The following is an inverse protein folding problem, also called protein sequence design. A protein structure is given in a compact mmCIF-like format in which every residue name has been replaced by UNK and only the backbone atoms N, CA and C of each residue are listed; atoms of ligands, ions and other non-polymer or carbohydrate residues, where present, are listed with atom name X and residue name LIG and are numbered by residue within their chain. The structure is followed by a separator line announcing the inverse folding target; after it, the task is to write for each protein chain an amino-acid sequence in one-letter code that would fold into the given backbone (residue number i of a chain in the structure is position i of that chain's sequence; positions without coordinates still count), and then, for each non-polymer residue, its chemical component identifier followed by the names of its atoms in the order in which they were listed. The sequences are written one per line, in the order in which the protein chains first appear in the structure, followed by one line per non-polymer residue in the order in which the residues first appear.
data_IF_029045776064
#
_entry.id   IF_029045776064
#
_cell.length_a   1.000
_cell.length_b   1.000
_cell.length_c   1.000
_cell.angle_alpha   90.00
_cell.angle_beta   90.00
_cell.angle_gamma   90.00
#
_symmetry.space_group_name_H-M   'P 1'
#
loop_
_entity.id
_entity.type
_entity.pdbx_description
1 polymer ?
#
# COMPACT_ATOMS: atom_id res chain seq x y z
N UNK A 1 1.18 53.98 -48.24
CA UNK A 1 1.27 53.60 -47.11
C UNK A 1 0.67 52.26 -46.40
N UNK A 2 0.90 51.16 -47.52
CA UNK A 2 0.18 49.93 -47.44
C UNK A 2 0.89 48.91 -46.41
N UNK A 3 2.53 48.88 -46.65
CA UNK A 3 3.47 48.01 -45.92
C UNK A 3 3.96 48.06 -44.84
N UNK A 4 2.91 49.40 -43.68
CA UNK A 4 3.17 49.05 -42.39
C UNK A 4 2.04 48.14 -41.50
N UNK A 5 0.94 47.82 -42.29
CA UNK A 5 0.06 47.10 -41.26
C UNK A 5 0.24 45.56 -41.10
N UNK A 6 0.71 44.71 -42.43
CA UNK A 6 1.56 43.58 -42.50
C UNK A 6 2.47 43.35 -41.64
N UNK A 7 3.40 44.74 -40.83
CA UNK A 7 4.38 44.21 -40.08
C UNK A 7 3.75 44.32 -38.05
N UNK A 8 2.88 44.98 -38.65
CA UNK A 8 1.71 45.15 -36.93
C UNK A 8 1.34 43.79 -36.86
N UNK A 9 0.95 42.92 -38.05
CA UNK A 9 0.00 41.98 -38.04
C UNK A 9 1.00 40.97 -37.13
N UNK A 10 1.94 40.86 -38.00
CA UNK A 10 3.67 39.60 -37.47
C UNK A 10 3.92 39.73 -36.22
N UNK A 11 3.33 41.02 -35.96
CA UNK A 11 4.26 41.57 -34.10
C UNK A 11 3.01 40.74 -33.52
N UNK A 12 2.15 41.27 -33.80
CA UNK A 12 1.07 41.02 -32.38
C UNK A 12 0.50 39.27 -32.83
N UNK A 13 1.03 38.52 -33.80
CA UNK A 13 0.76 36.99 -33.83
C UNK A 13 2.03 36.44 -32.82
N UNK A 14 3.24 37.06 -33.29
CA UNK A 14 4.05 36.50 -32.39
C UNK A 14 4.39 36.89 -31.06
N UNK A 15 3.34 37.84 -30.70
CA UNK A 15 3.25 38.23 -29.24
C UNK A 15 1.79 37.12 -29.01
N UNK A 16 0.84 36.68 -29.58
CA UNK A 16 0.24 35.96 -29.19
C UNK A 16 0.13 34.48 -29.30
N UNK A 17 1.42 33.85 -29.91
CA UNK A 17 2.10 32.97 -30.15
C UNK A 17 2.68 32.72 -28.96
N UNK A 18 4.02 33.55 -28.42
CA UNK A 18 4.31 33.15 -27.53
C UNK A 18 3.61 33.03 -26.23
N UNK A 19 2.36 34.30 -26.31
CA UNK A 19 1.52 34.08 -24.93
C UNK A 19 1.24 32.81 -24.73
N UNK A 20 0.62 32.09 -26.21
CA UNK A 20 0.27 30.90 -25.86
C UNK A 20 0.78 30.12 -25.35
N UNK A 21 1.95 29.98 -25.83
CA UNK A 21 3.23 28.71 -25.96
C UNK A 21 3.24 28.82 -23.86
N UNK A 22 3.18 29.93 -23.48
CA UNK A 22 3.41 30.15 -21.84
C UNK A 22 2.34 29.91 -21.51
N UNK A 23 1.27 30.33 -21.83
CA UNK A 23 -0.31 29.83 -21.44
C UNK A 23 -0.24 27.67 -21.42
N UNK A 24 -0.05 26.97 -22.09
CA UNK A 24 0.25 25.81 -22.46
C UNK A 24 0.86 25.34 -22.02
N UNK A 25 2.15 25.85 -21.76
CA UNK A 25 2.98 25.40 -20.35
C UNK A 25 2.71 25.28 -19.29
N UNK A 26 2.00 26.34 -18.50
CA UNK A 26 1.24 26.69 -17.16
C UNK A 26 0.14 25.31 -16.75
N UNK A 27 -0.85 25.14 -18.20
CA UNK A 27 -1.90 23.98 -18.18
C UNK A 27 -1.10 22.84 -17.83
N UNK A 28 0.43 22.41 -18.77
CA UNK A 28 0.79 21.39 -18.51
C UNK A 28 1.62 20.88 -17.06
N UNK A 29 2.00 22.61 -16.75
CA UNK A 29 2.69 21.98 -15.03
C UNK A 29 1.63 22.09 -13.93
N UNK A 30 0.56 22.57 -14.21
CA UNK A 30 -0.49 22.33 -13.28
C UNK A 30 -1.06 20.61 -13.61
N UNK A 31 -1.05 20.01 -14.64
CA UNK A 31 -1.69 18.73 -15.06
C UNK A 31 -0.42 18.39 -13.79
N UNK A 32 0.57 18.05 -14.12
CA UNK A 32 1.47 17.46 -13.19
C UNK A 32 1.71 17.42 -12.20
N UNK A 33 1.57 18.49 -11.38
CA UNK A 33 1.67 18.50 -9.84
C UNK A 33 -0.07 17.80 -9.54
N UNK A 34 -0.84 18.13 -10.25
CA UNK A 34 -2.31 17.53 -9.72
C UNK A 34 -2.10 15.74 -9.78
N UNK A 35 -1.49 15.03 -10.76
CA UNK A 35 -1.11 14.07 -11.05
C UNK A 35 -0.16 13.91 -10.15
N UNK A 36 0.51 14.13 -9.55
CA UNK A 36 1.74 14.11 -8.56
C UNK A 36 1.08 14.43 -6.85
N UNK A 37 0.26 15.35 -6.56
CA UNK A 37 -0.46 15.23 -5.47
C UNK A 37 -1.84 13.90 -5.64
N UNK A 38 -1.86 13.50 -6.67
CA UNK A 38 -2.95 12.71 -6.79
C UNK A 38 -2.10 10.95 -6.44
N UNK A 39 -1.27 10.95 -7.21
CA UNK A 39 0.04 9.73 -6.30
C UNK A 39 -0.10 9.60 -5.13
N UNK A 40 0.43 11.09 -4.46
CA UNK A 40 0.98 11.16 -3.57
C UNK A 40 0.30 10.51 -2.46
N UNK A 41 -1.42 11.26 -2.68
CA UNK A 41 -2.54 11.00 -1.78
C UNK A 41 -2.34 9.42 -1.87
N UNK A 42 -3.04 8.68 -2.92
CA UNK A 42 -3.14 7.24 -3.15
C UNK A 42 -2.14 6.43 -2.43
N UNK A 43 -0.92 6.78 -2.40
CA UNK A 43 0.15 6.77 -1.86
C UNK A 43 0.21 6.45 -0.10
N UNK A 44 -0.36 7.92 0.12
CA UNK A 44 -0.44 7.64 2.26
C UNK A 44 -1.73 6.90 2.10
N UNK A 45 -2.79 7.23 1.30
CA UNK A 45 -4.14 5.90 2.09
C UNK A 45 -3.96 4.84 1.76
N UNK A 46 -2.95 3.92 0.29
CA UNK A 46 -2.48 2.73 0.89
C UNK A 46 -1.59 2.36 2.06
N UNK A 47 -0.69 3.27 2.73
CA UNK A 47 0.28 3.36 3.58
C UNK A 47 -0.64 3.22 4.99
N UNK A 48 -1.54 3.81 5.20
CA UNK A 48 -2.47 3.59 6.19
C UNK A 48 -3.07 2.74 6.56
N UNK A 49 -3.56 1.93 5.28
CA UNK A 49 -4.71 0.58 4.99
C UNK A 49 -3.89 -0.27 5.81
N UNK A 50 -2.59 -0.33 5.18
CA UNK A 50 -1.73 -1.13 5.83
C UNK A 50 -0.78 -1.30 7.15
N UNK A 51 -0.63 -0.38 8.00
CA UNK A 51 -0.87 -0.35 8.93
C UNK A 51 -2.08 -0.27 9.70
N UNK A 52 -2.98 -0.14 9.05
CA UNK A 52 -4.38 -0.53 10.01
C UNK A 52 -4.11 -2.07 9.97
N UNK A 53 -4.05 -2.71 8.71
CA UNK A 53 -4.05 -4.34 9.03
C UNK A 53 -2.63 -4.82 10.08
N UNK A 54 -1.92 -4.33 9.46
CA UNK A 54 -1.06 -4.48 10.72
C UNK A 54 -1.40 -4.51 12.14
N UNK A 55 -1.73 -3.36 12.65
CA UNK A 55 -1.95 -3.22 14.01
C UNK A 55 -3.81 -3.90 14.20
N UNK A 56 -4.38 -4.34 13.50
CA UNK A 56 -5.56 -4.87 13.26
C UNK A 56 -4.92 -6.88 13.51
N UNK A 57 -3.73 -7.15 12.66
CA UNK A 57 -3.09 -7.89 13.34
C UNK A 57 -2.65 -8.96 14.19
N UNK A 58 -1.79 -7.51 15.04
CA UNK A 58 -1.21 -7.05 16.24
C UNK A 58 -1.97 -7.38 17.37
N UNK A 59 -3.62 -7.01 17.17
CA UNK A 59 -4.97 -6.67 18.01
C UNK A 59 -4.47 -8.11 19.18
N UNK A 60 -5.08 -8.15 20.20
CA UNK A 60 -5.14 -9.09 21.42
C UNK A 60 -6.57 -9.44 20.97
N UNK A 61 -7.77 -9.10 20.20
CA UNK A 61 -8.77 -9.87 19.89
C UNK A 61 -8.49 -11.53 19.59
N UNK A 62 -7.25 -11.75 18.79
CA UNK A 62 -7.50 -13.16 18.05
C UNK A 62 -6.20 -13.42 18.13
N UNK A 63 -5.76 -13.33 19.65
CA UNK A 63 -4.22 -13.51 20.00
C UNK A 63 -4.34 -14.99 20.09
N UNK A 64 -5.28 -15.97 20.48
CA UNK A 64 -5.05 -17.44 20.08
C UNK A 64 -5.13 -18.00 18.48
N UNK A 65 -5.95 -17.07 17.80
CA UNK A 65 -5.76 -17.94 16.38
C UNK A 65 -4.41 -17.51 15.79
N UNK A 66 -4.18 -16.33 16.01
CA UNK A 66 -2.52 -16.09 15.61
C UNK A 66 -1.45 -16.91 16.05
N UNK A 67 -1.61 -17.14 17.44
CA UNK A 67 -0.11 -17.89 18.13
C UNK A 67 -0.31 -19.47 17.45
N UNK A 68 -1.52 -20.00 17.11
CA UNK A 68 -1.98 -21.19 17.08
C UNK A 68 -1.17 -21.18 15.72
N UNK A 69 -1.58 -20.02 14.36
CA UNK A 69 -0.93 -20.10 13.09
C UNK A 69 0.39 -20.31 13.44
N UNK A 70 0.89 -19.14 14.38
CA UNK A 70 2.31 -18.46 14.09
C UNK A 70 3.67 -19.39 14.41
N UNK A 71 2.54 -20.72 15.84
CA UNK A 71 3.32 -21.96 15.85
C UNK A 71 3.22 -23.06 14.97
N UNK A 72 2.83 -23.04 14.06
CA UNK A 72 2.23 -24.05 12.61
C UNK A 72 3.66 -23.44 11.68
N UNK A 73 3.45 -22.28 11.40
CA UNK A 73 4.79 -21.12 10.75
C UNK A 73 6.02 -21.44 11.11
N UNK A 74 6.28 -21.29 12.45
CA UNK A 74 7.77 -21.39 12.86
C UNK A 74 7.81 -23.00 12.64
N UNK A 75 6.65 -23.90 12.99
CA UNK A 75 6.79 -25.24 12.49
C UNK A 75 7.80 -25.34 11.16
N UNK A 76 7.24 -24.97 10.00
CA UNK A 76 6.87 -25.51 8.89
C UNK A 76 7.89 -24.82 7.71
N UNK A 77 8.21 -23.57 8.24
CA UNK A 77 9.35 -22.45 7.84
C UNK A 77 10.61 -22.78 8.19
N UNK A 78 11.42 -22.48 6.87
CA UNK A 78 13.02 -22.58 7.27
C UNK A 78 13.46 -21.01 7.64
N UNK A 79 14.80 -20.32 7.66
CA UNK A 79 15.40 -19.97 8.30
C UNK A 79 15.02 -18.65 6.63
N UNK A 80 14.25 -17.60 6.63
CA UNK A 80 14.15 -16.27 5.77
C UNK A 80 13.18 -17.13 4.75
N UNK A 81 12.75 -17.96 5.15
CA UNK A 81 11.38 -18.57 4.13
C UNK A 81 10.46 -17.90 4.41
N UNK A 82 9.34 -17.40 3.43
CA UNK A 82 8.29 -16.39 3.95
C UNK A 82 6.71 -17.17 3.21
N UNK A 83 6.00 -16.85 4.51
CA UNK A 83 4.36 -17.20 4.01
C UNK A 83 3.59 -15.99 3.80
N UNK A 84 2.83 -16.59 2.72
CA UNK A 84 1.86 -15.30 1.82
C UNK A 84 0.27 -15.65 2.78
N UNK A 85 0.16 -14.55 3.80
CA UNK A 85 -1.60 -14.96 4.60
C UNK A 85 -2.91 -14.33 3.46
N UNK A 86 -3.40 -14.79 2.67
CA UNK A 86 -4.68 -14.19 1.52
C UNK A 86 -5.77 -14.14 1.61
N UNK A 87 -6.47 -13.98 1.39
CA UNK A 87 -7.64 -14.28 1.50
C UNK A 87 -8.70 -14.36 2.84
N UNK A 88 -9.46 -15.67 2.51
CA UNK A 88 -10.08 -16.37 4.02
C UNK A 88 -9.36 -16.55 5.29
N UNK A 89 -7.55 -17.03 5.11
CA UNK A 89 -6.79 -17.28 5.92
C UNK A 89 -6.65 -15.85 6.78
N UNK A 90 -6.53 -14.68 6.11
CA UNK A 90 -6.84 -13.61 6.54
C UNK A 90 -7.95 -12.98 7.44
N UNK A 91 -9.03 -13.26 6.45
CA UNK A 91 -10.08 -13.08 7.68
C UNK A 91 -10.13 -14.06 8.63
N UNK A 92 -10.05 -14.91 8.92
CA UNK A 92 -9.54 -16.24 9.86
C UNK A 92 -8.71 -15.45 11.55
N UNK A 93 -7.69 -14.48 10.83
CA UNK A 93 -6.68 -13.81 11.51
C UNK A 93 -6.89 -12.62 11.89
N UNK A 94 -8.14 -11.87 10.93
CA UNK A 94 -8.72 -10.28 11.80
C UNK A 94 -10.45 -10.48 12.10
N UNK A 95 -10.74 -9.96 13.19
CA UNK A 95 -11.78 -9.86 13.34
C UNK A 95 -12.89 -9.85 12.19
N UNK A 96 -14.06 -10.10 12.43
CA UNK A 96 -15.49 -10.23 11.51
C UNK A 96 -15.37 -8.98 11.05
N UNK A 97 -15.63 -8.78 9.84
CA UNK A 97 -16.10 -7.43 9.31
C UNK A 97 -14.73 -6.69 9.32
N UNK A 98 -13.43 -6.44 9.93
CA UNK A 98 -11.92 -5.34 9.81
C UNK A 98 -11.85 -5.87 8.03
N UNK A 99 -11.96 -7.02 7.95
CA UNK A 99 -11.66 -7.17 6.37
C UNK A 99 -11.84 -6.28 5.31
N UNK A 100 -13.27 -6.26 6.27
CA UNK A 100 -14.55 -5.54 5.05
C UNK A 100 -13.94 -4.09 4.99
N UNK A 101 -14.21 -3.92 6.40
CA UNK A 101 -13.77 -1.83 6.66
C UNK A 101 -12.80 -1.80 5.91
N UNK A 102 -11.28 -2.55 6.38
CA UNK A 102 -10.27 -2.04 5.24
C UNK A 102 -10.20 -2.16 3.78
N UNK A 103 -11.30 -2.99 3.36
CA UNK A 103 -11.76 -3.17 1.93
C UNK A 103 -12.26 -2.03 1.48
N UNK A 104 -13.51 -1.17 2.13
CA UNK A 104 -14.24 -0.22 1.94
C UNK A 104 -13.15 1.31 1.88
N UNK A 105 -11.88 1.32 2.85
CA UNK A 105 -11.06 2.14 2.81
C UNK A 105 -9.77 2.12 1.96
N UNK A 106 -10.00 0.88 0.79
CA UNK A 106 -9.09 0.67 -0.10
C UNK A 106 -9.19 2.43 -0.90
N UNK A 107 -8.11 2.87 -1.46
CA UNK A 107 -8.14 4.02 -1.86
C UNK A 107 -8.75 3.45 -3.91
N UNK A 108 -8.49 2.08 -3.68
CA UNK A 108 -8.61 1.73 -5.64
C UNK A 108 -9.58 1.15 -5.53
N UNK A 109 -10.31 1.59 -6.86
CA UNK A 109 -11.79 1.87 -7.39
C UNK A 109 -12.42 0.26 -7.30
N UNK A 110 -13.50 0.55 -6.83
CA UNK A 110 -14.92 -0.65 -6.61
C UNK A 110 -15.24 -0.85 -7.84
N UNK A 111 -15.02 -0.45 -8.99
CA UNK A 111 -15.68 -0.17 -10.51
C UNK A 111 -15.43 -1.19 -11.45
N UNK A 112 -14.58 -2.06 -11.13
CA UNK A 112 -14.15 -3.48 -11.49
C UNK A 112 -14.90 -4.59 -11.26
N UNK A 113 -16.45 -4.88 -11.40
CA UNK A 113 -17.40 -5.84 -10.72
C UNK A 113 -17.30 -6.92 -11.06
N UNK A 114 -15.75 -7.53 -11.17
CA UNK A 114 -15.67 -8.68 -12.40
C UNK A 114 -14.38 -9.69 -12.01
N UNK A 115 -13.38 -9.25 -10.85
CA UNK A 115 -12.88 -10.08 -10.51
C UNK A 115 -12.93 -9.56 -8.78
N UNK A 116 -12.31 -10.49 -7.64
CA UNK A 116 -12.70 -10.96 -6.28
C UNK A 116 -11.53 -9.58 -5.49
N UNK A 117 -12.53 -8.58 -5.46
CA UNK A 117 -12.48 -7.03 -4.72
C UNK A 117 -11.33 -7.91 -3.37
N UNK A 118 -10.93 -8.84 -3.47
CA UNK A 118 -10.19 -9.72 -2.20
C UNK A 118 -9.09 -9.75 -2.63
N UNK A 119 -8.65 -9.83 -4.01
CA UNK A 119 -7.04 -9.90 -4.57
C UNK A 119 -6.09 -8.94 -4.54
N UNK A 120 -7.26 -7.78 -4.29
CA UNK A 120 -6.58 -6.49 -4.26
C UNK A 120 -6.22 -6.06 -3.06
N UNK A 121 -6.55 -6.43 -1.56
CA UNK A 121 -6.24 -6.37 -0.15
C UNK A 121 -4.37 -6.59 -0.51
N UNK A 122 -4.42 -5.84 0.81
CA UNK A 122 -2.97 -5.97 1.13
C UNK A 122 -2.36 -7.45 1.75
N UNK A 123 -1.68 -8.48 1.30
CA UNK A 123 -1.33 -9.23 1.74
C UNK A 123 -0.79 -9.45 3.07
N UNK A 124 -0.23 -10.43 4.17
CA UNK A 124 0.47 -10.40 5.60
C UNK A 124 1.18 -11.21 5.15
N UNK A 125 2.30 -10.86 4.81
CA UNK A 125 3.67 -11.93 4.54
C UNK A 125 4.38 -12.09 6.08
N UNK A 126 4.10 -13.75 6.49
CA UNK A 126 4.85 -13.69 7.41
C UNK A 126 5.97 -14.84 6.64
N UNK A 127 7.06 -13.84 7.90
CA UNK A 127 8.69 -14.51 7.28
C UNK A 127 9.49 -15.16 8.53
N UNK A 128 10.09 -16.14 8.55
CA UNK A 128 10.78 -16.50 9.99
C UNK A 128 12.04 -16.11 9.55
N UNK A 129 12.46 -15.27 11.15
CA UNK A 129 13.85 -14.82 11.23
C UNK A 129 14.77 -15.56 11.70
N UNK A 130 14.13 -16.56 12.57
CA UNK A 130 14.85 -16.90 13.67
C UNK A 130 14.50 -17.96 14.40
N UNK A 131 14.68 -18.85 15.05
CA UNK A 131 14.23 -20.12 15.86
C UNK A 131 12.82 -19.60 16.35
N UNK A 132 12.70 -18.73 17.15
CA UNK A 132 12.03 -18.04 18.05
C UNK A 132 11.63 -17.03 17.50
N UNK A 133 11.85 -16.16 16.12
CA UNK A 133 11.10 -14.61 15.82
C UNK A 133 10.85 -14.70 14.79
N UNK A 134 9.42 -14.24 14.61
CA UNK A 134 8.93 -13.84 13.26
C UNK A 134 8.39 -12.88 13.14
N UNK A 135 8.91 -11.75 11.33
CA UNK A 135 8.62 -10.73 11.02
C UNK A 135 6.95 -11.41 10.55
N UNK A 136 6.51 -10.35 10.67
CA UNK A 136 4.97 -10.07 9.80
C UNK A 136 5.09 -8.69 9.31
N UNK A 137 4.55 -8.68 7.53
CA UNK A 137 4.77 -7.71 6.90
C UNK A 137 3.84 -7.45 6.19
N UNK A 138 3.59 -6.47 6.03
CA UNK A 138 2.53 -5.89 4.90
C UNK A 138 3.14 -6.45 3.31
N UNK A 139 2.55 -7.14 2.52
CA UNK A 139 2.79 -7.22 0.98
C UNK A 139 1.91 -6.52 0.09
N UNK A 140 1.91 -6.02 -0.68
CA UNK A 140 2.04 -5.49 -2.37
C UNK A 140 2.59 -6.54 -2.74
N UNK A 141 1.98 -7.48 -3.72
CA UNK A 141 2.87 -8.46 -4.55
C UNK A 141 2.98 -7.56 -6.15
N UNK A 142 4.14 -6.27 -6.39
CA UNK A 142 4.20 -6.09 -7.33
C UNK A 142 5.61 -6.36 -7.68
N UNK A 143 5.02 -6.88 -8.99
CA UNK A 143 6.11 -7.37 -9.97
C UNK A 143 7.42 -8.55 -9.26
N UNK A 144 7.01 -9.18 -8.09
CA UNK A 144 8.59 -10.12 -7.39
C UNK A 144 9.20 -9.43 -6.49
N UNK A 145 8.99 -8.41 -6.25
CA UNK A 145 9.81 -7.72 -5.14
C UNK A 145 8.56 -7.03 -3.88
N UNK A 146 8.86 -7.69 -3.04
CA UNK A 146 8.13 -7.38 -1.64
C UNK A 146 8.65 -6.57 -0.98
N UNK A 147 8.75 -4.77 -1.12
CA UNK A 147 9.31 -3.94 -0.52
C UNK A 147 7.96 -3.49 0.63
N UNK A 148 8.78 -4.03 2.13
CA UNK A 148 8.07 -3.94 3.50
C UNK A 148 8.18 -2.62 3.89
N UNK A 149 6.60 -1.94 3.95
CA UNK A 149 6.27 -0.73 3.81
C UNK A 149 6.56 -0.37 5.34
N UNK A 150 5.75 -1.25 6.71
CA UNK A 150 6.26 -1.36 7.75
C UNK A 150 5.97 -3.08 7.98
N UNK A 151 6.49 -3.33 9.50
CA UNK A 151 7.58 -4.79 9.86
C UNK A 151 7.25 -4.56 11.32
N UNK A 152 6.29 -5.97 11.72
CA UNK A 152 6.29 -6.38 13.02
C UNK A 152 6.76 -7.21 13.43
N UNK A 153 7.82 -7.28 14.69
CA UNK A 153 8.58 -8.50 14.56
C UNK A 153 7.74 -9.09 16.01
N UNK A 154 7.35 -10.56 15.78
CA UNK A 154 7.19 -11.66 17.02
C UNK A 154 8.05 -12.21 17.71
N UNK A 155 8.15 -12.38 19.15
CA UNK A 155 9.03 -13.15 19.87
C UNK A 155 8.12 -14.07 20.54
N UNK A 156 8.78 -15.52 20.26
CA UNK A 156 8.16 -16.70 21.43
C UNK A 156 8.90 -16.74 22.57
N UNK A 157 7.66 -16.66 23.52
CA UNK A 157 8.53 -16.92 25.20
C UNK A 157 7.95 -17.69 25.37
N UNK A 158 8.71 -18.48 26.33
CA UNK A 158 8.72 -20.30 26.70
C UNK A 158 7.81 -19.80 28.26
N UNK A 159 8.32 -18.25 29.13
CA UNK A 159 7.68 -18.28 29.83
C UNK A 159 6.11 -18.47 30.09
N UNK A 160 5.65 -17.72 29.01
CA UNK A 160 4.40 -17.73 28.79
C UNK A 160 3.78 -18.40 27.07
N UNK A 161 3.76 -19.27 26.67
CA UNK A 161 3.55 -19.66 25.67
C UNK A 161 2.48 -19.24 24.72
N UNK A 162 3.05 -17.99 24.39
CA UNK A 162 2.51 -17.14 23.70
C UNK A 162 3.61 -16.37 22.85
N UNK A 163 2.84 -15.91 21.59
CA UNK A 163 3.78 -14.56 21.05
C UNK A 163 3.41 -13.37 20.95
N UNK A 164 4.63 -12.73 21.45
CA UNK A 164 4.61 -11.12 21.79
C UNK A 164 5.29 -10.29 20.53
N UNK A 165 4.74 -9.30 20.65
CA UNK A 165 5.68 -8.24 19.71
C UNK A 165 5.92 -7.70 20.69
N UNK A 166 7.45 -7.82 20.24
CA UNK A 166 8.74 -7.37 20.35
C UNK A 166 8.93 -6.15 19.80
N UNK A 167 8.86 -6.11 18.51
CA UNK A 167 9.28 -4.39 17.72
C UNK A 167 8.14 -3.84 16.77
N UNK A 168 8.19 -2.85 16.55
CA UNK A 168 7.09 -2.34 15.45
C UNK A 168 8.98 -1.21 14.56
N UNK A 169 9.35 -1.46 13.25
CA UNK A 169 10.07 -1.69 12.77
C UNK A 169 9.30 -0.50 11.17
#
# INVERSE_FOLDING_TARGET
MKRQRGAALVVVMGLLSVALMIGVASLRSALVDERLAGNYRALVQTQMVEESLLAAAAGNTRAAQRDILFDRLAATLGRGEQFVIQGEALGSLLSAGTLSALARQWPFDQQDSGASSLARIPTLVVQKLDGSRLAVLTGRQVAGDTQPQAQLVFVYTDTAPRWQLARLQ
#
